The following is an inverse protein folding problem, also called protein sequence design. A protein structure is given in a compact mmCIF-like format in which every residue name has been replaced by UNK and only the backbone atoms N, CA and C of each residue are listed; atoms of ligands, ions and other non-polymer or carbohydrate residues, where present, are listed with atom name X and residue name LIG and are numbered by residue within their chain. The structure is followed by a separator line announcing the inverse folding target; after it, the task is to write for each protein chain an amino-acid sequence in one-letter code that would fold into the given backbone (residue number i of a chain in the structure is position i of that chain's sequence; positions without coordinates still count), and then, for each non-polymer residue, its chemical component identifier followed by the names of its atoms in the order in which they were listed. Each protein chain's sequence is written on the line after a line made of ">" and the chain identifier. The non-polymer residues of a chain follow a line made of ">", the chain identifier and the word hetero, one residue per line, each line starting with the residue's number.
data_IF_838155888086
#
_entry.id   IF_838155888086
#
_cell.length_a   1.000
_cell.length_b   1.000
_cell.length_c   1.000
_cell.angle_alpha   90.00
_cell.angle_beta   90.00
_cell.angle_gamma   90.00
#
_symmetry.space_group_name_H-M   'P 1'
#
loop_
_entity.id
_entity.type
_entity.pdbx_description
1 polymer ?
#
# COMPACT_ATOMS: atom_id res chain seq x y z
N UNK A 1 -3.67 11.04 -22.93
CA UNK A 1 -3.07 9.83 -22.09
C UNK A 1 -4.03 9.54 -21.41
N UNK A 2 -4.18 8.49 -20.19
CA UNK A 2 -4.86 8.74 -19.42
C UNK A 2 -4.34 9.01 -18.64
N UNK A 3 -4.97 9.56 -17.58
CA UNK A 3 -4.94 9.71 -16.09
C UNK A 3 -4.33 9.12 -15.68
N UNK A 4 -3.28 9.06 -14.58
CA UNK A 4 -2.84 8.11 -13.41
C UNK A 4 -3.47 8.16 -12.36
N UNK A 5 -4.11 6.91 -11.63
CA UNK A 5 -4.42 7.12 -10.15
C UNK A 5 -3.61 7.37 -9.47
N UNK A 6 -4.21 8.53 -8.34
CA UNK A 6 -3.39 8.82 -7.69
C UNK A 6 -3.93 7.82 -6.25
N UNK A 7 -2.46 7.29 -5.27
CA UNK A 7 -2.86 6.49 -4.59
C UNK A 7 -1.96 7.06 -3.75
N UNK A 8 -2.42 7.31 -2.42
CA UNK A 8 -2.20 8.04 -0.90
C UNK A 8 -1.34 6.61 -0.07
N UNK A 9 0.35 7.16 0.16
CA UNK A 9 0.59 6.33 0.57
C UNK A 9 0.93 6.27 2.16
N UNK A 10 0.41 5.38 2.52
CA UNK A 10 -0.12 4.90 3.99
C UNK A 10 -0.98 5.90 4.75
N UNK A 11 -2.19 5.97 3.30
CA UNK A 11 -2.90 7.57 4.12
C UNK A 11 -2.37 8.74 3.03
N UNK A 12 -2.70 9.98 3.64
CA UNK A 12 -2.44 10.95 3.49
C UNK A 12 -1.06 11.44 4.06
N UNK A 13 0.20 10.43 4.23
CA UNK A 13 0.90 10.57 5.36
C UNK A 13 2.50 11.99 5.22
N UNK A 14 1.68 13.55 3.78
CA UNK A 14 2.63 13.75 4.16
C UNK A 14 1.63 14.94 4.75
N UNK A 15 0.50 14.73 5.79
CA UNK A 15 -0.75 15.48 6.23
C UNK A 15 -0.73 15.25 7.33
N UNK A 16 -0.87 13.75 7.94
CA UNK A 16 -1.12 13.35 8.93
C UNK A 16 -0.48 12.12 9.06
N UNK A 17 -0.45 11.36 10.84
CA UNK A 17 0.57 10.44 10.60
C UNK A 17 0.37 9.04 9.98
N UNK A 18 1.41 8.45 9.51
CA UNK A 18 1.07 7.22 8.19
C UNK A 18 0.31 6.17 9.39
N UNK A 19 -0.19 5.24 8.12
CA UNK A 19 -1.04 3.96 8.76
C UNK A 19 -1.73 4.41 10.02
N UNK A 20 -2.74 5.64 9.93
CA UNK A 20 -3.79 5.64 10.98
C UNK A 20 -5.12 6.24 10.15
N UNK A 21 -6.02 5.96 10.93
CA UNK A 21 -7.55 6.23 10.68
C UNK A 21 -7.40 7.72 9.98
N UNK A 22 -6.54 8.75 10.92
CA UNK A 22 -6.72 9.90 10.47
C UNK A 22 -6.04 10.30 8.95
N UNK A 23 -4.88 10.02 8.84
CA UNK A 23 -4.40 9.27 7.22
C UNK A 23 -5.44 9.49 6.39
N UNK A 24 -5.88 7.91 6.59
CA UNK A 24 -6.98 7.66 5.58
C UNK A 24 -8.12 8.85 5.42
N UNK A 25 -8.84 9.42 6.56
CA UNK A 25 -9.81 10.52 6.11
C UNK A 25 -9.30 11.47 5.76
N UNK A 26 -8.32 11.76 5.96
CA UNK A 26 -7.27 12.79 5.02
C UNK A 26 -6.97 13.12 3.77
N UNK A 27 -6.97 11.29 3.37
CA UNK A 27 -6.86 10.90 1.98
C UNK A 27 -8.16 11.12 1.23
N UNK A 28 -9.33 10.52 1.72
CA UNK A 28 -10.61 10.94 1.31
C UNK A 28 -11.35 12.38 1.16
N UNK A 29 -10.91 13.06 2.07
CA UNK A 29 -11.01 13.89 1.67
C UNK A 29 -10.36 15.15 0.94
N UNK A 30 -9.22 14.56 0.67
CA UNK A 30 -8.72 14.80 -0.39
C UNK A 30 -8.94 14.29 -1.82
N UNK A 31 -9.96 13.49 -2.04
CA UNK A 31 -10.55 12.99 -3.30
C UNK A 31 -10.06 11.45 -3.39
N UNK A 32 -9.26 11.02 -2.57
CA UNK A 32 -8.47 9.87 -3.37
C UNK A 32 -9.79 8.88 -3.07
N UNK A 33 -9.86 8.15 -4.47
CA UNK A 33 -10.08 6.35 -4.55
C UNK A 33 -9.18 5.46 -4.00
N UNK A 34 -7.87 5.66 -3.68
CA UNK A 34 -7.27 4.70 -3.62
C UNK A 34 -6.11 5.27 -2.51
N UNK A 35 -5.92 4.38 -1.38
CA UNK A 35 -5.27 4.63 -0.58
C UNK A 35 -4.14 3.44 -0.32
N UNK A 36 -3.11 2.92 -0.08
CA UNK A 36 -1.76 2.70 0.20
C UNK A 36 -2.05 2.36 1.75
N UNK A 37 -1.64 1.10 2.47
CA UNK A 37 -1.26 0.65 3.53
C UNK A 37 -0.33 -0.56 4.01
N UNK A 38 0.52 -1.06 4.97
CA UNK A 38 1.36 -1.66 5.06
C UNK A 38 0.75 -2.34 6.14
N UNK A 39 1.13 -4.42 6.05
CA UNK A 39 0.57 -4.74 7.00
C UNK A 39 1.72 -5.54 7.63
N UNK A 40 1.40 -5.53 9.13
CA UNK A 40 2.59 -6.53 10.19
C UNK A 40 1.64 -7.69 10.70
N UNK A 41 1.54 -8.62 11.29
CA UNK A 41 0.70 -9.79 12.08
C UNK A 41 1.99 -9.15 13.97
N UNK A 42 0.79 -9.15 14.68
CA UNK A 42 0.60 -9.06 16.12
C UNK A 42 0.98 -10.58 16.48
N UNK A 43 1.71 -10.63 17.66
CA UNK A 43 1.86 -12.00 18.40
C UNK A 43 0.53 -13.19 18.00
N UNK A 44 -0.48 -12.74 18.79
CA UNK A 44 -2.11 -13.40 18.65
C UNK A 44 -2.25 -13.37 16.98
N UNK A 45 -1.29 -13.34 16.11
CA UNK A 45 -1.90 -13.14 14.77
C UNK A 45 -3.06 -13.08 13.96
N UNK A 46 -2.89 -11.07 14.60
CA UNK A 46 -4.08 -10.14 13.97
C UNK A 46 -3.19 -9.11 13.01
N UNK A 47 -3.67 -8.96 11.88
CA UNK A 47 -3.33 -7.73 11.07
C UNK A 47 -3.64 -6.42 11.38
N UNK A 48 -2.51 -5.31 11.44
CA UNK A 48 -2.50 -4.60 12.04
C UNK A 48 -1.64 -3.79 10.57
N UNK A 49 -2.05 -1.88 11.02
CA UNK A 49 -1.26 -0.94 10.19
C UNK A 49 0.11 -0.83 10.16
N UNK A 50 1.31 -1.09 9.71
CA UNK A 50 2.63 -0.44 10.56
C UNK A 50 3.28 -0.85 9.22
N UNK A 51 4.57 0.05 9.31
CA UNK A 51 5.28 -0.19 8.14
C UNK A 51 6.85 -0.67 8.75
N UNK A 52 6.93 0.07 10.22
CA UNK A 52 8.21 -0.60 10.42
C UNK A 52 8.24 -1.95 11.02
N UNK A 53 8.88 -2.81 11.16
CA UNK A 53 8.74 -4.18 11.85
C UNK A 53 8.94 -3.67 13.31
N UNK A 54 8.76 -2.52 14.29
CA UNK A 54 9.37 -1.95 15.89
C UNK A 54 8.30 -0.84 15.49
N UNK A 55 8.24 -0.93 16.46
CA UNK A 55 6.70 0.17 17.45
C UNK A 55 7.51 2.07 17.28
N UNK A 56 9.34 1.84 17.55
CA UNK A 56 10.07 2.76 17.99
C UNK A 56 9.50 4.03 17.46
N UNK A 57 9.52 4.18 16.24
CA UNK A 57 9.32 5.64 15.22
C UNK A 57 8.19 6.31 15.06
N UNK A 58 6.84 5.45 15.25
CA UNK A 58 5.90 5.69 14.50
C UNK A 58 4.39 5.95 15.87
N UNK A 59 4.93 5.06 17.10
CA UNK A 59 4.56 5.35 18.06
C UNK A 59 4.94 5.69 19.54
N UNK A 60 4.34 5.52 20.99
CA UNK A 60 4.94 5.90 21.99
C UNK A 60 5.33 4.60 22.38
N UNK A 61 5.37 3.68 22.04
CA UNK A 61 5.96 1.96 22.28
C UNK A 61 7.26 1.49 21.73
N UNK A 62 7.75 0.28 21.99
CA UNK A 62 9.51 0.09 21.57
C UNK A 62 9.27 -1.20 21.60
N UNK A 63 10.21 -1.77 20.57
CA UNK A 63 10.06 -3.02 20.31
C UNK A 63 9.42 -3.66 19.43
N UNK A 64 9.88 -5.08 19.04
CA UNK A 64 8.94 -5.57 17.76
C UNK A 64 7.66 -5.59 17.52
N UNK A 65 6.81 -5.65 16.27
CA UNK A 65 5.45 -5.18 16.45
C UNK A 65 5.00 -7.30 16.91
N UNK A 66 5.75 -7.67 16.13
CA UNK A 66 5.11 -9.66 16.77
C UNK A 66 5.36 -9.77 17.67
N UNK A 67 6.17 -8.61 18.74
CA UNK A 67 6.29 -9.28 20.23
C UNK A 67 4.84 -8.91 21.34
N UNK A 68 3.97 -8.27 21.00
CA UNK A 68 3.02 -7.73 21.04
C UNK A 68 1.66 -8.25 20.73
N UNK A 69 0.37 -8.34 21.53
CA UNK A 69 -0.94 -8.75 21.23
C UNK A 69 -1.64 -7.58 20.59
N UNK A 70 -2.66 -7.56 19.72
CA UNK A 70 -3.49 -6.98 19.03
C UNK A 70 -3.87 -5.68 20.45
N UNK A 71 -4.18 -6.26 21.89
CA UNK A 71 -4.84 -5.85 23.15
C UNK A 71 -3.61 -4.73 22.98
N UNK A 72 -2.47 -4.94 23.88
CA UNK A 72 -1.55 -3.99 24.30
C UNK A 72 -1.07 -3.35 22.87
N UNK A 73 -1.14 -3.45 21.46
CA UNK A 73 -0.93 -2.30 21.07
C UNK A 73 -1.67 -0.89 20.57
N UNK A 74 -3.52 -1.97 20.83
CA UNK A 74 -4.31 -0.69 21.11
C UNK A 74 -4.22 -0.08 22.27
N UNK A 75 -3.36 0.27 23.24
CA UNK A 75 -2.91 0.90 24.23
C UNK A 75 -1.92 2.12 23.45
N UNK A 76 -1.17 1.71 22.50
CA UNK A 76 -0.49 2.63 21.98
C UNK A 76 -0.74 3.76 21.45
N UNK A 77 -0.18 5.00 21.64
CA UNK A 77 -0.52 6.56 20.80
C UNK A 77 0.23 5.94 19.83
N UNK A 78 -0.25 6.51 18.06
CA UNK A 78 0.11 6.37 17.00
C UNK A 78 0.25 7.64 16.16
N UNK A 79 -0.30 9.02 16.79
CA UNK A 79 -0.56 10.00 15.94
C UNK A 79 0.55 11.30 16.82
N UNK A 80 0.57 11.29 17.79
CA UNK A 80 1.63 12.23 19.08
C UNK A 80 3.22 12.07 18.11
N UNK A 81 3.47 11.69 17.21
CA UNK A 81 4.63 11.89 16.97
C UNK A 81 4.79 12.74 15.88
N UNK A 82 3.60 12.63 14.62
CA UNK A 82 3.38 13.49 13.89
C UNK A 82 3.08 14.74 14.10
N UNK A 83 2.38 15.08 15.07
CA UNK A 83 1.71 16.14 15.55
C UNK A 83 1.13 16.03 16.81
N UNK A 84 0.81 16.77 17.40
CA UNK A 84 0.10 16.86 19.11
C UNK A 84 -1.67 16.87 18.80
N UNK A 85 -2.04 17.51 17.41
CA UNK A 85 -3.46 17.37 16.86
C UNK A 85 -3.62 15.87 16.89
N UNK A 86 -2.89 15.34 16.51
CA UNK A 86 -2.95 13.61 16.47
C UNK A 86 -2.30 12.40 17.77
N UNK A 87 -2.84 13.28 18.84
CA UNK A 87 -2.54 12.33 20.00
C UNK A 87 -3.84 11.56 20.09
N UNK A 88 -3.62 10.55 20.37
CA UNK A 88 -4.42 9.02 20.43
C UNK A 88 -4.99 8.21 19.24
N UNK A 89 -4.28 8.63 18.33
CA UNK A 89 -4.45 7.90 17.09
C UNK A 89 -3.95 6.78 17.45
N UNK A 90 -4.75 5.52 17.01
CA UNK A 90 -4.57 4.12 17.44
C UNK A 90 -4.58 3.05 16.42
N UNK A 91 -3.40 2.36 16.26
CA UNK A 91 -2.67 1.41 15.04
C UNK A 91 -3.73 0.55 14.86
N UNK A 92 -4.22 1.04 13.19
CA UNK A 92 -5.83 0.18 12.53
C UNK A 92 -5.30 -1.18 12.65
N UNK A 93 -6.25 -1.92 12.66
CA UNK A 93 -6.58 -3.05 12.43
C UNK A 93 -7.10 -3.71 11.11
N UNK A 94 -6.53 -4.86 10.33
CA UNK A 94 -7.25 -5.02 8.94
C UNK A 94 -8.91 -5.00 8.79
N UNK A 95 -9.27 -5.80 9.79
CA UNK A 95 -11.14 -5.35 9.99
C UNK A 95 -11.34 -3.71 9.74
N UNK A 96 -10.63 -2.82 10.76
CA UNK A 96 -11.00 -1.62 10.55
C UNK A 96 -10.84 -1.27 9.22
N UNK A 97 -9.64 -1.10 8.64
CA UNK A 97 -9.41 -0.93 7.34
C UNK A 97 -10.41 -1.57 6.43
N UNK A 98 -10.62 -2.44 6.13
CA UNK A 98 -11.78 -3.00 5.17
C UNK A 98 -13.16 -2.41 5.48
N UNK A 99 -13.48 -1.94 6.90
CA UNK A 99 -15.09 -1.14 7.06
C UNK A 99 -14.80 0.12 6.91
N UNK A 100 -13.83 0.72 6.81
CA UNK A 100 -13.16 1.86 6.41
C UNK A 100 -13.32 2.59 4.85
N UNK A 101 -12.86 1.21 3.45
CA UNK A 101 -12.81 0.74 2.19
C UNK A 101 -14.37 0.99 2.04
N UNK A 102 -15.13 -0.05 2.67
CA UNK A 102 -16.65 -0.05 2.36
C UNK A 102 -17.61 1.15 2.61
N UNK A 103 -17.21 1.76 3.82
CA UNK A 103 -17.97 3.36 4.26
C UNK A 103 -17.64 4.10 3.35
N UNK A 104 -16.29 4.13 2.76
CA UNK A 104 -15.69 5.47 2.11
C UNK A 104 -15.78 5.22 0.54
N UNK A 105 -16.07 4.33 0.25
CA UNK A 105 -15.93 3.69 -1.15
C UNK A 105 -14.55 3.61 -1.90
N UNK A 106 -13.20 3.34 -1.13
CA UNK A 106 -12.38 3.60 -1.34
C UNK A 106 -11.71 2.01 -1.73
N UNK A 107 -10.37 2.00 -2.97
CA UNK A 107 -9.52 0.64 -2.79
C UNK A 107 -8.43 0.82 -2.00
N UNK A 108 -7.97 -0.14 -1.01
CA UNK A 108 -6.99 -0.34 -0.20
C UNK A 108 -5.45 -1.12 -1.16
N UNK A 109 -4.57 -0.33 -1.22
CA UNK A 109 -3.51 -1.37 -1.60
C UNK A 109 -2.73 -1.91 -0.28
N UNK A 110 -2.51 -3.03 0.15
CA UNK A 110 -2.18 -3.95 1.18
C UNK A 110 -0.73 -4.02 1.58
N UNK A 111 0.09 -3.49 1.32
CA UNK A 111 1.18 -4.30 1.57
C UNK A 111 1.41 -5.37 2.33
N UNK A 112 1.93 -6.40 2.21
CA UNK A 112 2.43 -7.32 3.08
C UNK A 112 3.54 -7.65 3.81
N UNK A 113 3.90 -6.98 5.08
CA UNK A 113 5.49 -7.42 5.69
C UNK A 113 6.27 -8.32 6.01
N UNK A 114 5.14 -8.75 6.32
CA UNK A 114 5.07 -10.34 7.10
C UNK A 114 6.40 -11.34 6.69
N UNK A 115 7.08 -12.07 6.73
CA UNK A 115 7.53 -13.65 6.67
C UNK A 115 6.22 -14.39 6.34
N UNK A 116 6.59 -14.91 4.46
CA UNK A 116 5.97 -15.60 4.17
C UNK A 116 5.54 -17.01 5.34
N UNK A 117 6.70 -17.47 5.94
CA UNK A 117 7.29 -18.77 6.51
C UNK A 117 6.04 -19.07 7.47
N UNK A 118 5.36 -17.84 8.05
CA UNK A 118 4.09 -17.72 9.27
C UNK A 118 3.14 -18.11 8.57
N UNK A 119 2.89 -18.81 7.39
CA UNK A 119 1.66 -19.45 6.46
C UNK A 119 0.43 -18.64 6.91
N UNK A 120 0.73 -17.47 7.08
CA UNK A 120 -0.68 -16.56 7.09
C UNK A 120 -1.56 -15.96 6.02
N UNK A 121 -0.99 -16.68 4.82
CA UNK A 121 -1.88 -16.24 3.35
C UNK A 121 -3.11 -16.89 3.60
N UNK A 122 -3.69 -17.53 4.27
CA UNK A 122 -5.03 -18.30 4.28
C UNK A 122 -5.42 -17.38 5.12
N UNK A 123 -5.31 -16.65 6.08
CA UNK A 123 -5.57 -16.15 7.33
C UNK A 123 -5.86 -14.62 6.75
N UNK A 124 -5.04 -13.76 5.80
CA UNK A 124 -5.39 -12.84 5.13
C UNK A 124 -6.16 -12.80 3.98
N UNK A 125 -6.30 -13.89 3.13
CA UNK A 125 -7.35 -13.98 2.07
C UNK A 125 -8.55 -14.65 2.58
N UNK A 126 -8.54 -15.14 3.79
CA UNK A 126 -10.26 -15.57 4.64
C UNK A 126 -10.58 -14.34 4.71
N UNK A 127 -9.54 -13.30 5.70
CA UNK A 127 -10.53 -12.16 6.06
C UNK A 127 -11.14 -11.31 4.93
N UNK A 128 -10.05 -11.35 3.79
CA UNK A 128 -11.30 -10.16 2.48
C UNK A 128 -11.97 -10.92 2.13
N UNK A 129 -12.04 -12.23 2.08
CA UNK A 129 -13.03 -12.74 1.11
C UNK A 129 -14.50 -13.01 2.49
N UNK A 130 -14.12 -13.31 3.60
CA UNK A 130 -15.11 -13.30 4.46
C UNK A 130 -16.11 -11.93 4.94
N UNK A 131 -15.23 -10.48 4.41
CA UNK A 131 -16.09 -9.45 4.26
C UNK A 131 -16.70 -8.91 3.22
N UNK A 132 -16.04 -9.78 1.98
CA UNK A 132 -16.80 -8.95 0.49
C UNK A 132 -15.77 -7.95 -0.03
N UNK A 133 -14.44 -7.94 0.53
CA UNK A 133 -13.40 -6.96 0.37
C UNK A 133 -12.18 -7.29 -0.93
N UNK A 134 -12.51 -8.70 -1.08
CA UNK A 134 -11.38 -8.94 -2.25
C UNK A 134 -11.41 -8.34 -3.87
N UNK A 135 -12.39 -7.85 -3.90
CA UNK A 135 -12.38 -6.87 -5.30
C UNK A 135 -12.12 -5.54 -4.80
N UNK A 136 -12.10 -4.63 -3.66
CA UNK A 136 -11.73 -3.62 -3.29
C UNK A 136 -9.90 -3.51 -2.01
N UNK A 137 -9.87 -4.73 -2.64
CA UNK A 137 -7.88 -5.30 -2.35
C UNK A 137 -7.45 -5.09 -2.92
N UNK A 138 -5.89 -4.96 -3.11
CA UNK A 138 -4.81 -5.14 -4.13
C UNK A 138 -3.90 -5.27 -3.40
N UNK A 139 -3.47 -6.78 -3.16
CA UNK A 139 -2.46 -7.24 -2.07
C UNK A 139 -0.72 -6.90 -2.98
N UNK A 140 0.02 -6.13 -2.17
CA UNK A 140 1.18 -5.92 -2.51
C UNK A 140 2.40 -6.73 -1.72
N UNK A 141 3.23 -7.30 -2.54
CA UNK A 141 4.95 -7.46 -1.85
C UNK A 141 6.11 -6.96 -2.50
N UNK A 142 7.17 -7.17 -1.89
CA UNK A 142 8.55 -7.17 -2.16
C UNK A 142 8.62 -9.03 -2.58
N UNK A 143 8.27 -9.80 -1.72
CA UNK A 143 8.72 -11.32 -0.94
C UNK A 143 7.83 -11.43 -2.68
N UNK A 144 8.67 -12.21 -3.36
CA UNK A 144 8.07 -12.65 -4.38
C UNK A 144 7.58 -14.71 -4.17
N UNK A 145 8.23 -15.04 -3.03
CA UNK A 145 7.36 -15.91 -2.61
C UNK A 145 6.34 -16.09 -1.89
N UNK A 146 5.57 -14.51 -0.96
CA UNK A 146 4.23 -14.67 -0.62
C UNK A 146 3.45 -14.04 -1.18
N UNK A 147 4.03 -13.72 -2.83
CA UNK A 147 2.74 -13.63 -4.01
C UNK A 147 2.55 -14.74 -4.78
N UNK A 148 3.49 -15.72 -4.79
CA UNK A 148 3.26 -16.72 -5.48
C UNK A 148 2.00 -17.94 -4.03
N UNK A 149 2.67 -17.83 -2.93
CA UNK A 149 1.52 -18.15 -1.26
C UNK A 149 0.62 -17.99 -2.17
N UNK A 150 0.08 -16.69 -1.85
CA UNK A 150 -1.27 -15.99 -2.19
C UNK A 150 -1.74 -16.36 -3.69
N UNK A 151 -1.05 -16.40 -4.67
CA UNK A 151 -1.91 -16.93 -5.70
C UNK A 151 -2.09 -18.51 -5.30
N UNK A 152 -1.85 -19.19 -4.91
CA UNK A 152 -1.98 -20.64 -4.56
C UNK A 152 -3.42 -21.04 -3.58
N UNK A 153 -3.36 -19.90 -3.00
CA UNK A 153 -4.73 -19.68 -2.19
C UNK A 153 -6.37 -18.98 -2.48
N UNK A 154 -5.81 -18.42 -3.63
CA UNK A 154 -6.84 -17.52 -4.53
C UNK A 154 -6.62 -16.97 -5.99
N UNK A 155 -6.96 -17.54 -6.84
CA UNK A 155 -6.43 -17.31 -7.90
C UNK A 155 -7.07 -16.03 -7.99
N UNK A 156 -8.02 -15.44 -7.87
CA UNK A 156 -8.73 -14.28 -8.55
C UNK A 156 -8.09 -12.88 -7.61
N UNK A 157 -7.39 -13.13 -6.78
CA UNK A 157 -6.77 -12.00 -6.24
C UNK A 157 -6.24 -11.10 -6.65
N UNK A 158 -6.60 -9.65 -6.78
CA UNK A 158 -5.76 -8.65 -7.42
C UNK A 158 -4.68 -8.34 -6.21
N UNK A 159 -3.38 -8.67 -7.16
CA UNK A 159 -1.99 -8.54 -6.43
C UNK A 159 -1.43 -7.81 -7.45
N UNK A 160 0.05 -6.95 -6.89
CA UNK A 160 1.22 -6.08 -7.08
C UNK A 160 2.45 -6.58 -7.03
N UNK A 161 3.20 -6.93 -7.81
CA UNK A 161 4.56 -7.00 -7.27
C UNK A 161 5.93 -5.72 -7.00
N UNK A 162 6.04 -5.26 -5.61
CA UNK A 162 6.89 -4.36 -5.46
C UNK A 162 8.24 -4.29 -5.82
N UNK A 163 9.25 -3.27 -6.37
CA UNK A 163 10.62 -3.74 -7.40
C UNK A 163 11.14 -2.58 -7.06
N UNK A 164 12.10 -2.97 -5.88
CA UNK A 164 13.42 -1.57 -6.28
C UNK A 164 14.48 -2.35 -6.63
N UNK A 165 15.01 -3.01 -7.26
CA UNK A 165 16.25 -3.91 -7.62
C UNK A 165 16.62 -3.50 -9.32
N UNK A 166 16.71 -3.14 -9.88
CA UNK A 166 17.36 -2.91 -11.21
C UNK A 166 17.41 -4.37 -11.83
N UNK A 167 18.30 -4.96 -11.55
CA UNK A 167 18.64 -6.82 -11.99
C UNK A 167 17.48 -7.57 -12.32
N UNK A 168 16.63 -7.11 -11.79
CA UNK A 168 15.41 -8.02 -12.11
C UNK A 168 14.71 -7.73 -13.91
N UNK A 169 14.52 -8.51 -13.86
CA UNK A 169 13.33 -8.52 -15.68
C UNK A 169 11.94 -8.65 -14.67
N UNK A 170 11.55 -7.49 -14.39
CA UNK A 170 10.07 -7.16 -13.54
C UNK A 170 8.90 -6.98 -14.44
N UNK A 171 8.98 -7.27 -15.96
CA UNK A 171 7.25 -7.74 -16.34
C UNK A 171 7.39 -9.19 -16.43
N UNK A 172 8.45 -9.47 -16.48
CA UNK A 172 8.72 -11.21 -17.04
C UNK A 172 8.24 -12.18 -14.85
N UNK A 173 8.95 -11.45 -14.19
CA UNK A 173 8.95 -11.94 -12.90
C UNK A 173 7.36 -11.57 -12.30
N UNK A 174 6.72 -10.77 -12.63
CA UNK A 174 5.24 -10.06 -12.37
C UNK A 174 4.23 -11.36 -13.18
N UNK A 175 4.50 -11.39 -14.44
CA UNK A 175 3.82 -12.73 -14.84
C UNK A 175 4.26 -14.16 -14.65
N UNK A 176 5.03 -14.42 -14.45
CA UNK A 176 5.49 -15.54 -13.24
C UNK A 176 4.40 -15.74 -12.13
N UNK A 177 4.36 -14.41 -11.52
CA UNK A 177 3.51 -14.64 -10.38
C UNK A 177 2.31 -14.43 -10.63
N UNK A 178 1.93 -14.43 -11.69
CA UNK A 178 0.14 -14.13 -11.72
C UNK A 178 0.15 -12.77 -11.90
N UNK A 179 0.58 -11.59 -11.30
CA UNK A 179 0.14 -10.65 -10.41
C UNK A 179 -0.46 -9.60 -12.00
N UNK A 180 -1.38 -8.43 -11.53
CA UNK A 180 -1.64 -7.55 -12.51
C UNK A 180 -1.37 -6.90 -12.35
N UNK A 181 -0.39 -6.19 -11.52
CA UNK A 181 0.28 -4.90 -11.43
C UNK A 181 1.93 -4.97 -10.86
N UNK A 182 2.66 -4.12 -11.96
CA UNK A 182 3.96 -3.93 -11.73
C UNK A 182 4.45 -2.51 -10.78
N UNK A 183 4.63 -2.48 -9.55
CA UNK A 183 5.08 -1.08 -8.70
C UNK A 183 6.01 -1.24 -8.70
N UNK A 184 6.95 -0.53 -9.33
CA UNK A 184 8.69 0.08 -9.27
C UNK A 184 8.68 0.58 -8.63
N UNK A 185 9.83 1.32 -7.74
CA UNK A 185 10.51 2.55 -7.23
C UNK A 185 10.44 3.59 -8.57
N UNK A 186 10.24 4.81 -8.11
CA UNK A 186 10.07 5.97 -9.32
C UNK A 186 11.74 5.93 -10.06
N UNK A 187 12.96 5.45 -9.77
CA UNK A 187 14.28 5.51 -9.91
C UNK A 187 14.43 4.43 -11.28
N UNK A 188 14.01 3.56 -10.89
CA UNK A 188 13.52 2.32 -11.86
C UNK A 188 12.58 3.19 -13.27
N UNK A 189 11.65 3.74 -12.77
CA UNK A 189 10.25 4.00 -14.15
C UNK A 189 11.10 4.51 -15.36
N UNK A 190 10.88 3.93 -16.48
CA UNK A 190 11.40 4.33 -17.86
C UNK A 190 9.74 4.06 -18.64
N UNK A 191 10.21 4.93 -19.87
CA UNK A 191 8.92 4.40 -20.62
C UNK A 191 8.99 3.23 -21.61
N UNK A 192 10.15 2.56 -21.74
CA UNK A 192 10.35 1.11 -22.07
C UNK A 192 10.24 0.41 -21.11
N UNK A 193 9.95 0.33 -20.00
CA UNK A 193 9.56 -0.39 -18.90
C UNK A 193 7.82 -0.38 -18.88
N UNK A 194 7.33 0.87 -18.96
CA UNK A 194 6.13 1.14 -18.97
C UNK A 194 5.24 0.47 -20.37
N UNK A 195 6.20 0.59 -21.44
CA UNK A 195 5.35 -0.23 -22.07
C UNK A 195 5.68 -1.97 -22.69
N UNK A 196 6.35 -1.94 -22.05
CA UNK A 196 6.78 -3.44 -21.97
C UNK A 196 6.05 -4.16 -21.07
N UNK A 197 5.62 -3.61 -19.89
CA UNK A 197 5.01 -4.00 -18.43
C UNK A 197 3.43 -4.14 -19.69
N UNK A 198 3.22 -2.53 -20.30
CA UNK A 198 1.78 -2.67 -20.62
C UNK A 198 1.49 -4.13 -22.05
N UNK A 199 2.37 -4.24 -22.62
CA UNK A 199 2.35 -5.09 -23.82
C UNK A 199 2.09 -7.08 -22.94
N UNK A 200 2.25 -7.01 -21.73
CA UNK A 200 2.04 -7.80 -21.22
C UNK A 200 0.84 -7.86 -20.46
N UNK A 201 -0.25 -6.75 -20.63
CA UNK A 201 -1.00 -6.20 -19.89
C UNK A 201 -1.39 -6.11 -18.21
N UNK A 202 0.18 -5.80 -17.77
CA UNK A 202 0.40 -5.30 -16.65
C UNK A 202 0.14 -3.77 -16.67
N UNK A 203 -0.20 -3.43 -15.56
CA UNK A 203 -0.59 -1.72 -14.84
C UNK A 203 0.91 -1.59 -14.12
N UNK A 204 1.01 -0.41 -14.49
CA UNK A 204 2.70 0.22 -13.68
C UNK A 204 1.83 1.25 -12.23
N UNK A 205 2.32 0.81 -11.30
CA UNK A 205 2.02 1.75 -10.22
C UNK A 205 3.20 2.13 -9.62
N UNK A 206 4.02 3.33 -9.36
CA UNK A 206 5.01 3.70 -8.99
C UNK A 206 5.24 4.38 -7.78
N UNK A 207 6.31 4.09 -6.91
CA UNK A 207 6.19 4.91 -5.48
C UNK A 207 7.71 5.07 -5.42
N UNK A 208 8.02 5.47 -3.86
CA UNK A 208 7.11 7.16 -3.68
C UNK A 208 7.25 8.59 -4.41
N UNK A 209 6.32 8.76 -4.64
CA UNK A 209 6.74 10.18 -6.13
C UNK A 209 6.18 11.45 -5.17
N UNK A 210 6.83 12.28 -4.50
CA UNK A 210 6.67 12.76 -4.18
C UNK A 210 7.03 14.41 -4.71
N UNK A 211 7.79 14.62 -5.84
CA UNK A 211 8.63 15.74 -5.83
C UNK A 211 8.11 16.39 -6.56
N UNK A 212 7.75 17.39 -7.69
CA UNK A 212 6.98 17.39 -8.82
C UNK A 212 7.50 17.28 -9.85
N UNK A 213 8.91 17.26 -10.21
CA UNK A 213 9.50 16.80 -11.30
C UNK A 213 9.20 15.08 -11.11
N UNK A 214 8.80 14.20 -10.42
CA UNK A 214 9.02 12.99 -10.69
C UNK A 214 7.57 12.81 -11.13
N UNK A 215 6.81 13.48 -10.28
CA UNK A 215 5.47 13.32 -11.12
C UNK A 215 5.28 13.65 -12.07
N UNK A 216 6.02 14.63 -12.86
CA UNK A 216 5.55 14.67 -14.61
C UNK A 216 6.53 14.12 -15.13
N UNK A 217 7.75 13.45 -14.63
CA UNK A 217 8.22 12.14 -15.20
C UNK A 217 7.63 10.97 -14.85
N UNK A 218 7.32 10.71 -14.18
CA UNK A 218 6.23 9.26 -13.82
C UNK A 218 4.68 9.45 -15.05
N UNK A 219 4.12 10.81 -14.86
CA UNK A 219 3.13 10.90 -16.15
C UNK A 219 3.39 10.52 -17.47
N UNK A 220 5.04 11.36 -18.08
CA UNK A 220 5.42 11.37 -19.41
C UNK A 220 5.77 9.58 -19.68
N UNK A 221 6.16 9.07 -18.31
CA UNK A 221 6.60 7.92 -19.27
C UNK A 221 5.20 6.40 -18.89
N UNK A 222 3.95 7.25 -18.84
CA UNK A 222 2.79 6.68 -19.22
C UNK A 222 2.47 5.71 -17.94
N UNK A 223 2.53 5.82 -16.51
CA UNK A 223 2.32 4.93 -15.47
C UNK A 223 0.72 4.90 -15.38
N UNK A 224 -0.08 4.27 -14.67
CA UNK A 224 -1.01 3.68 -14.50
C UNK A 224 -1.28 4.74 -13.03
N UNK A 225 -0.41 4.31 -11.95
CA UNK A 225 -0.72 4.36 -10.51
C UNK A 225 0.54 5.63 -10.21
N UNK A 226 -0.09 6.48 -9.66
CA UNK A 226 1.29 7.31 -8.64
C UNK A 226 0.96 7.13 -7.30
N UNK A 227 2.08 6.58 -6.46
CA UNK A 227 1.78 6.35 -4.94
C UNK A 227 2.67 7.67 -4.25
N UNK A 228 1.76 8.44 -3.01
CA UNK A 228 2.32 9.36 -2.82
C UNK A 228 1.95 9.92 -1.57
N UNK A 229 3.29 10.18 -0.67
CA UNK A 229 2.59 11.23 0.68
C UNK A 229 2.06 12.50 0.30
N UNK A 230 1.87 13.17 -0.43
CA UNK A 230 1.12 14.21 -0.74
C UNK A 230 -0.05 14.12 -2.23
N UNK A 231 -1.01 13.70 -1.97
CA UNK A 231 -1.66 13.20 -2.85
C UNK A 231 -2.44 14.27 -3.65
N UNK A 232 -2.71 15.23 -2.45
CA UNK A 232 -3.26 16.53 -3.08
C UNK A 232 -2.06 17.25 -4.26
N UNK A 233 -0.53 16.76 -4.20
CA UNK A 233 0.16 17.51 -4.85
C UNK A 233 0.34 16.81 -6.51
N UNK A 234 0.02 15.61 -6.48
CA UNK A 234 -0.30 15.15 -7.39
C UNK A 234 -1.54 15.46 -8.12
N UNK A 235 -2.39 15.61 -7.56
CA UNK A 235 -3.76 16.22 -8.36
C UNK A 235 -3.40 17.19 -9.08
N UNK A 236 -3.03 17.98 -7.91
CA UNK A 236 -2.77 19.49 -8.54
C UNK A 236 -2.17 19.74 -9.87
N UNK A 237 -0.58 19.08 -9.99
CA UNK A 237 -0.24 18.94 -11.16
C UNK A 237 -0.89 18.16 -12.21
N UNK A 238 -1.44 17.00 -12.43
CA UNK A 238 -2.51 16.13 -13.19
C UNK A 238 -3.61 17.19 -13.69
N UNK A 239 -3.83 18.37 -12.83
CA UNK A 239 -4.93 19.19 -13.40
C UNK A 239 -3.89 20.27 -14.51
N UNK A 240 -2.86 20.87 -13.75
CA UNK A 240 -1.92 21.75 -14.93
C UNK A 240 -1.53 21.27 -16.46
N UNK A 241 -1.86 19.75 -16.11
CA UNK A 241 -1.50 18.85 -17.49
C UNK A 241 -2.20 19.13 -18.48
N UNK A 242 -3.42 19.32 -18.42
CA UNK A 242 -4.57 18.80 -19.31
C UNK A 242 -4.02 20.27 -20.74
#
# INVERSE_FOLDING_TARGET
>A
MRKPWVIAHRGASGHAPENTMAAFERAVQLGCGFIETDLQLTRDARFVAMHDATLDRTTNGKGAVHDFTLAELKQLDAGKWFDREFMDQKIPTLEEILEFSRKHDVIFYLEVKYDSALGMHHSLVGALNKMGDAARSIVLSFDQSTLAALRQVDTALMMGLLVDDEAMDQPKAAIELGVRQLCPKIDLVTTELVDAAHRLDLQVATWTVDEPQQIRNAVAAGVDGIISNFPDRVQAILEDMK
#
